data_IF_721962354575
#
_entry.id   IF_721962354575
#
_cell.length_a   1.000
_cell.length_b   1.000
_cell.length_c   1.000
_cell.angle_alpha   90.00
_cell.angle_beta   90.00
_cell.angle_gamma   90.00
#
_symmetry.space_group_name_H-M   'P 1'
#
loop_
_entity.id
_entity.type
_entity.pdbx_description
1 polymer ?
#
# COMPACT_ATOMS: atom_id res chain seq x y z
N UNK A 1 -30.78 23.51 -58.28
CA UNK A 1 -29.96 22.08 -57.42
C UNK A 1 -29.14 21.82 -58.09
N UNK A 2 -28.01 22.56 -58.12
CA UNK A 2 -26.16 22.16 -58.74
C UNK A 2 -25.79 21.04 -57.63
N UNK A 3 -25.51 19.91 -58.63
CA UNK A 3 -24.85 18.70 -58.03
C UNK A 3 -23.61 18.84 -57.84
N UNK A 4 -22.92 18.81 -56.95
CA UNK A 4 -21.57 18.65 -56.68
C UNK A 4 -20.64 17.57 -57.32
N UNK A 5 -20.37 18.09 -58.63
CA UNK A 5 -19.14 16.95 -59.26
C UNK A 5 -18.15 16.82 -58.69
N UNK A 6 -17.68 15.88 -57.51
CA UNK A 6 -17.10 15.74 -56.34
C UNK A 6 -15.89 14.87 -57.44
N UNK A 7 -14.63 15.53 -57.70
CA UNK A 7 -13.55 15.20 -58.19
C UNK A 7 -13.03 14.30 -58.15
N UNK A 8 -12.84 12.38 -58.36
CA UNK A 8 -12.35 11.52 -57.90
C UNK A 8 -11.27 11.38 -57.27
N UNK A 9 -10.45 12.06 -58.01
CA UNK A 9 -8.85 12.42 -56.80
C UNK A 9 -8.99 13.28 -56.13
N UNK A 10 -10.18 14.19 -55.43
CA UNK A 10 -10.26 14.52 -54.46
C UNK A 10 -10.73 13.91 -52.91
N UNK A 11 -11.91 13.00 -53.20
CA UNK A 11 -12.11 12.11 -52.66
C UNK A 11 -11.34 11.09 -51.81
N UNK A 12 -10.52 10.13 -52.81
CA UNK A 12 -9.63 9.42 -52.35
C UNK A 12 -8.10 10.60 -51.31
N UNK A 13 -7.95 11.33 -51.68
CA UNK A 13 -6.88 12.34 -50.80
C UNK A 13 -7.62 12.59 -49.89
N UNK A 14 -9.05 12.76 -49.43
CA UNK A 14 -9.70 13.09 -47.69
C UNK A 14 -9.62 11.56 -46.73
N UNK A 15 -10.19 10.41 -47.99
CA UNK A 15 -10.89 9.21 -47.81
C UNK A 15 -9.24 8.80 -47.28
N UNK A 16 -7.97 8.53 -47.61
CA UNK A 16 -6.32 8.31 -47.26
C UNK A 16 -6.20 9.37 -45.85
N UNK A 17 -6.66 10.56 -45.44
CA UNK A 17 -6.09 11.25 -44.35
C UNK A 17 -7.06 11.13 -43.08
N UNK A 18 -8.43 10.77 -43.76
CA UNK A 18 -9.50 10.10 -42.73
C UNK A 18 -8.96 8.87 -42.04
N UNK A 19 -8.20 7.57 -43.20
CA UNK A 19 -7.88 6.62 -42.45
C UNK A 19 -6.73 6.61 -42.05
N UNK A 20 -5.31 7.77 -42.20
CA UNK A 20 -4.55 7.80 -41.19
C UNK A 20 -4.94 8.47 -39.82
N UNK A 21 -5.51 9.34 -39.90
CA UNK A 21 -6.03 10.39 -38.86
C UNK A 21 -6.89 9.19 -37.45
N UNK A 22 -7.53 8.06 -38.20
CA UNK A 22 -8.21 6.98 -37.46
C UNK A 22 -7.15 5.81 -36.96
N UNK A 23 -5.93 5.65 -38.19
CA UNK A 23 -4.98 4.33 -37.60
C UNK A 23 -4.45 5.35 -36.46
N UNK A 24 -4.03 5.94 -37.02
CA UNK A 24 -2.73 7.11 -35.71
C UNK A 24 -3.87 8.00 -34.09
N UNK A 25 -4.77 7.41 -34.69
CA UNK A 25 -5.60 7.49 -33.64
C UNK A 25 -5.70 6.66 -32.54
N UNK A 26 -5.60 5.37 -33.17
CA UNK A 26 -5.62 4.15 -32.38
C UNK A 26 -4.37 3.64 -32.11
N UNK A 27 -3.79 3.97 -32.64
CA UNK A 27 -1.92 3.37 -32.53
C UNK A 27 -1.87 4.67 -30.87
N UNK A 28 -1.87 5.60 -31.30
CA UNK A 28 -2.08 6.63 -29.85
C UNK A 28 -2.52 6.00 -28.52
N UNK A 29 -3.78 5.58 -28.99
CA UNK A 29 -4.76 4.91 -27.68
C UNK A 29 -3.57 3.88 -27.18
N UNK A 30 -3.61 2.94 -27.94
CA UNK A 30 -1.99 1.85 -27.78
C UNK A 30 -1.22 1.80 -26.79
N UNK A 31 -0.33 2.85 -27.46
CA UNK A 31 1.05 4.02 -26.82
C UNK A 31 0.40 4.57 -25.35
N UNK A 32 -0.38 5.08 -25.23
CA UNK A 32 -0.91 5.65 -24.17
C UNK A 32 -1.08 4.57 -23.15
N UNK A 33 -1.47 3.79 -23.08
CA UNK A 33 -2.06 2.49 -22.71
C UNK A 33 -1.08 1.90 -21.60
N UNK A 34 0.84 1.40 -22.89
CA UNK A 34 1.55 0.83 -22.63
C UNK A 34 2.24 1.96 -21.69
N UNK A 35 2.32 3.25 -21.84
CA UNK A 35 2.93 4.41 -21.15
C UNK A 35 2.14 4.07 -19.51
N UNK A 36 0.51 4.29 -19.32
CA UNK A 36 0.34 4.16 -18.18
C UNK A 36 0.59 3.23 -17.42
N UNK A 37 0.33 1.56 -18.25
CA UNK A 37 0.99 0.28 -17.66
C UNK A 37 2.28 0.50 -17.06
N UNK A 38 3.02 1.07 -17.56
CA UNK A 38 4.74 1.05 -16.91
C UNK A 38 4.27 2.54 -15.83
N UNK A 39 3.55 3.09 -15.50
CA UNK A 39 3.76 3.85 -14.92
C UNK A 39 3.07 3.00 -13.20
N UNK A 40 2.02 2.07 -13.55
CA UNK A 40 1.85 1.11 -12.02
C UNK A 40 3.23 0.38 -12.03
N UNK A 41 3.81 0.08 -12.65
CA UNK A 41 4.98 -0.76 -12.07
C UNK A 41 6.08 -0.24 -10.92
N UNK A 42 5.77 1.04 -11.13
CA UNK A 42 6.32 1.53 -9.97
C UNK A 42 5.86 1.92 -8.37
N UNK A 43 4.31 2.59 -9.05
CA UNK A 43 3.25 1.98 -7.70
C UNK A 43 3.18 0.63 -6.78
N UNK A 44 2.89 -0.08 -7.40
CA UNK A 44 2.75 -1.60 -7.65
C UNK A 44 4.09 -2.26 -6.48
N UNK A 45 5.83 -1.39 -6.92
CA UNK A 45 6.59 -1.73 -5.62
C UNK A 45 6.81 -0.99 -4.73
N UNK A 46 6.13 0.16 -4.53
CA UNK A 46 5.91 0.98 -3.41
C UNK A 46 5.00 0.34 -2.43
N UNK A 47 4.09 -0.12 -2.91
CA UNK A 47 2.98 -0.88 -1.78
C UNK A 47 3.46 -2.24 -1.77
N UNK A 48 3.87 -3.09 -2.17
CA UNK A 48 4.94 -4.37 -2.00
C UNK A 48 5.66 -3.53 -0.74
N UNK A 49 6.62 -3.01 -0.87
CA UNK A 49 7.50 -2.24 0.05
C UNK A 49 6.71 -2.30 1.63
N UNK A 50 6.03 -1.54 1.26
CA UNK A 50 4.60 -1.36 2.46
C UNK A 50 4.06 -2.19 3.13
N UNK A 51 3.50 -3.00 2.61
CA UNK A 51 2.96 -4.71 2.55
C UNK A 51 4.45 -5.44 3.79
N UNK A 52 5.25 -5.67 3.14
CA UNK A 52 6.19 -6.63 3.82
C UNK A 52 6.69 -5.43 5.14
N UNK A 53 6.89 -4.33 5.30
CA UNK A 53 7.47 -3.13 6.57
C UNK A 53 5.97 -3.72 7.15
N UNK A 54 5.08 -3.45 6.85
CA UNK A 54 3.73 -3.76 7.81
C UNK A 54 3.40 -5.04 8.10
N UNK A 55 3.64 -6.00 7.80
CA UNK A 55 4.21 -7.84 8.27
C UNK A 55 5.25 -7.39 9.34
N UNK A 56 6.31 -7.42 9.38
CA UNK A 56 7.07 -7.26 10.03
C UNK A 56 7.13 -6.34 11.58
N UNK A 57 6.12 -5.40 11.46
CA UNK A 57 6.33 -4.61 12.53
C UNK A 57 5.03 -5.07 13.10
N UNK A 58 4.35 -5.88 12.96
CA UNK A 58 3.18 -6.47 13.48
C UNK A 58 3.87 -7.53 14.08
N UNK A 59 4.72 -8.36 13.53
CA UNK A 59 5.21 -9.48 14.24
C UNK A 59 6.37 -9.45 15.31
N UNK A 60 6.88 -8.00 14.80
CA UNK A 60 8.08 -7.59 16.33
C UNK A 60 6.71 -6.95 17.30
N UNK A 61 5.87 -6.64 17.23
CA UNK A 61 4.92 -6.33 18.31
C UNK A 61 3.80 -7.27 18.90
N UNK A 62 3.89 -8.24 18.45
CA UNK A 62 3.46 -9.41 19.08
C UNK A 62 4.53 -10.58 19.66
N UNK A 63 5.83 -10.57 19.17
CA UNK A 63 7.11 -10.91 19.92
C UNK A 63 7.43 -10.21 21.18
N UNK A 64 7.27 -8.43 20.95
CA UNK A 64 7.19 -7.70 22.05
C UNK A 64 5.95 -7.89 23.16
N UNK A 65 5.04 -8.13 22.76
CA UNK A 65 3.83 -8.52 23.93
C UNK A 65 4.21 -9.99 24.48
N UNK A 66 4.59 -11.06 23.76
CA UNK A 66 4.79 -11.90 24.67
C UNK A 66 5.94 -12.31 25.17
N UNK A 67 7.09 -11.13 24.95
CA UNK A 67 8.72 -11.06 26.05
C UNK A 67 8.26 -9.95 26.93
N UNK A 68 7.14 -9.02 27.13
CA UNK A 68 6.74 -8.25 28.09
C UNK A 68 5.42 -8.95 28.81
N UNK A 69 5.12 -10.11 28.34
CA UNK A 69 4.12 -10.51 28.65
C UNK A 69 4.31 -10.88 30.62
N UNK A 70 3.24 -10.49 31.40
CA UNK A 70 4.04 -10.14 32.61
C UNK A 70 3.64 -11.90 33.72
N UNK A 71 2.96 -12.47 32.81
CA UNK A 71 2.41 -13.76 32.98
C UNK A 71 3.75 -14.72 32.82
N UNK A 72 4.45 -14.79 31.68
CA UNK A 72 5.80 -15.29 31.38
C UNK A 72 6.81 -14.95 32.64
N UNK A 73 7.25 -13.84 33.25
CA UNK A 73 7.93 -13.23 33.64
C UNK A 73 7.63 -13.60 35.15
N UNK A 74 6.42 -13.99 35.59
CA UNK A 74 5.37 -14.22 36.85
C UNK A 74 6.12 -15.74 36.83
N UNK A 75 5.65 -16.14 36.09
CA UNK A 75 6.04 -17.75 36.01
C UNK A 75 7.68 -18.39 36.23
N UNK A 76 8.51 -17.47 35.52
CA UNK A 76 9.59 -18.03 35.22
C UNK A 76 10.18 -17.64 37.00
N UNK A 77 9.77 -16.34 37.96
CA UNK A 77 10.25 -15.86 38.95
C UNK A 77 9.51 -17.06 39.84
N UNK A 78 8.39 -17.15 40.02
CA UNK A 78 7.94 -18.83 40.67
C UNK A 78 8.85 -19.79 40.74
N UNK A 79 8.78 -20.77 39.36
CA UNK A 79 9.20 -21.99 38.79
C UNK A 79 10.63 -22.15 39.11
N UNK A 80 11.63 -20.67 38.46
CA UNK A 80 13.36 -21.14 38.82
C UNK A 80 13.61 -20.02 39.91
N UNK A 81 13.08 -19.05 40.64
CA UNK A 81 13.31 -17.84 41.46
C UNK A 81 12.74 -18.49 43.08
N UNK A 82 12.16 -19.12 42.94
CA UNK A 82 11.30 -19.74 44.25
C UNK A 82 10.57 -18.31 44.80
N UNK A 83 10.30 -17.37 43.98
CA UNK A 83 9.84 -16.01 44.54
C UNK A 83 8.29 -16.47 44.90
N UNK A 84 7.61 -16.11 45.93
CA UNK A 84 6.14 -16.02 46.26
C UNK A 84 5.76 -14.85 45.91
N UNK A 85 4.40 -14.77 45.35
CA UNK A 85 3.67 -13.33 44.95
C UNK A 85 3.27 -12.81 46.77
N UNK A 86 3.30 -11.25 46.39
CA UNK A 86 3.29 -10.68 47.58
C UNK A 86 1.61 -10.55 48.05
N UNK A 87 1.00 -10.72 49.33
CA UNK A 87 -0.31 -10.66 49.65
C UNK A 87 -1.02 -9.24 49.46
N UNK A 88 -0.61 -8.55 49.18
CA UNK A 88 -1.04 -6.92 48.42
C UNK A 88 -0.15 -6.28 48.06
N UNK A 89 -0.52 -6.41 46.34
CA UNK A 89 0.46 -5.28 45.37
C UNK A 89 -0.27 -3.97 45.93
N UNK A 90 0.82 -2.61 46.05
CA UNK A 90 0.32 -1.30 46.70
C UNK A 90 0.27 -0.82 44.92
N UNK A 91 -0.40 -0.07 44.81
CA UNK A 91 0.06 1.29 43.25
C UNK A 91 0.06 2.25 44.05
N UNK A 92 1.46 3.01 43.66
CA UNK A 92 1.41 4.02 43.53
C UNK A 92 0.95 4.95 42.60
N UNK A 93 -0.02 5.75 42.48
CA UNK A 93 -0.43 7.01 41.69
C UNK A 93 0.34 7.89 41.74
N UNK A 94 1.02 8.05 40.60
CA UNK A 94 2.13 9.37 39.94
C UNK A 94 1.56 10.78 39.93
N UNK A 95 0.04 10.66 40.46
CA UNK A 95 -0.47 12.10 40.54
C UNK A 95 -0.43 12.30 42.40
N UNK A 96 -0.24 11.61 43.38
CA UNK A 96 -0.60 12.25 44.74
C UNK A 96 1.09 11.93 45.17
N UNK A 97 1.85 13.02 45.33
CA UNK A 97 2.86 13.22 46.27
C UNK A 97 2.32 12.76 47.99
N UNK A 98 3.89 11.92 48.02
CA UNK A 98 3.88 11.62 49.51
C UNK A 98 3.17 12.54 50.62
N UNK A 99 2.22 12.22 51.45
CA UNK A 99 1.92 13.34 52.87
C UNK A 99 3.29 13.01 53.43
N UNK A 100 3.64 14.23 54.07
CA UNK A 100 4.80 14.25 55.37
C UNK A 100 4.79 13.21 56.33
#
# INVERSE_FOLDING_TARGET
>A
MAGRRTRPGQLRRVGLRVALVLLGGLFAVGVLQAVVTQAQGRIDQLDQQIDEAVSLDRELRLRRAELLSPARLASEARDRLGMVPPATVIYLDPATPPAP
#
